data_IF_464632855817
#
_entry.id   IF_464632855817
#
_cell.length_a   1.000
_cell.length_b   1.000
_cell.length_c   1.000
_cell.angle_alpha   90.00
_cell.angle_beta   90.00
_cell.angle_gamma   90.00
#
_symmetry.space_group_name_H-M   'P 1'
#
loop_
_entity.id
_entity.type
_entity.pdbx_description
1 polymer ?
#
# COMPACT_ATOMS: atom_id res chain seq x y z
N UNK A 1 2.17 -55.44 -11.56
CA UNK A 1 0.44 -54.68 -11.75
C UNK A 1 0.17 -53.41 -12.10
N UNK A 2 1.62 -52.17 -12.39
CA UNK A 2 0.93 -51.02 -12.94
C UNK A 2 0.71 -51.57 -14.35
N UNK A 3 1.41 -52.10 -15.69
CA UNK A 3 1.26 -52.50 -16.99
C UNK A 3 0.10 -53.04 -17.22
N UNK A 4 -0.90 -53.26 -15.99
CA UNK A 4 -2.11 -54.03 -15.80
C UNK A 4 -3.27 -52.57 -15.80
N UNK A 5 -3.12 -51.63 -15.11
CA UNK A 5 -4.13 -50.39 -15.09
C UNK A 5 -3.53 -49.81 -15.63
N UNK A 6 -2.30 -49.31 -16.44
CA UNK A 6 -2.59 -48.03 -17.84
C UNK A 6 -2.93 -49.19 -19.17
N UNK A 7 -3.03 -50.73 -18.98
CA UNK A 7 -3.54 -51.09 -20.06
C UNK A 7 -5.02 -51.31 -20.28
N UNK A 8 -5.67 -50.95 -18.76
CA UNK A 8 -7.09 -51.15 -18.67
C UNK A 8 -7.63 -49.49 -18.85
N UNK A 9 -6.87 -48.90 -18.32
CA UNK A 9 -7.01 -47.34 -18.50
C UNK A 9 -7.21 -46.88 -20.26
N UNK A 10 -6.54 -47.39 -20.86
CA UNK A 10 -6.81 -47.32 -22.03
C UNK A 10 -7.95 -47.27 -22.93
N UNK A 11 -8.72 -48.46 -22.47
CA UNK A 11 -10.06 -49.55 -23.23
C UNK A 11 -11.04 -48.14 -23.24
N UNK A 12 -11.10 -47.02 -22.33
CA UNK A 12 -12.08 -45.78 -22.15
C UNK A 12 -10.96 -44.61 -22.60
N UNK A 13 -10.93 -44.33 -23.59
CA UNK A 13 -9.72 -43.04 -23.39
C UNK A 13 -10.56 -41.63 -23.00
N UNK A 14 -11.83 -41.54 -23.76
CA UNK A 14 -12.73 -40.37 -22.99
C UNK A 14 -12.87 -40.23 -21.85
N UNK A 15 -13.29 -41.49 -21.13
CA UNK A 15 -13.77 -41.39 -19.92
C UNK A 15 -12.34 -41.20 -18.77
N UNK A 16 -11.50 -41.79 -19.38
CA UNK A 16 -9.94 -41.64 -18.19
C UNK A 16 -9.08 -39.90 -18.95
N UNK A 17 -9.77 -39.47 -20.03
CA UNK A 17 -9.53 -38.04 -20.55
C UNK A 17 -10.08 -36.98 -19.44
N UNK A 18 -11.04 -37.23 -19.30
CA UNK A 18 -12.35 -36.32 -18.72
C UNK A 18 -11.80 -36.10 -17.30
N UNK A 19 -11.64 -38.01 -16.81
CA UNK A 19 -11.48 -37.58 -15.35
C UNK A 19 -10.09 -36.99 -15.16
N UNK A 20 -8.98 -36.88 -15.96
CA UNK A 20 -7.24 -36.70 -15.12
C UNK A 20 -7.71 -34.66 -15.65
N UNK A 21 -8.47 -34.57 -16.67
CA UNK A 21 -8.84 -33.32 -17.21
C UNK A 21 -9.65 -32.56 -15.94
N UNK A 22 -10.61 -33.34 -15.07
CA UNK A 22 -11.07 -32.49 -14.10
C UNK A 22 -10.09 -32.40 -12.70
N UNK A 23 -9.51 -33.13 -12.83
CA UNK A 23 -8.69 -33.17 -11.16
C UNK A 23 -7.02 -31.67 -11.60
N UNK A 24 -6.99 -32.02 -13.29
CA UNK A 24 -5.56 -30.74 -13.52
C UNK A 24 -6.45 -29.63 -13.24
N UNK A 25 -7.82 -29.47 -13.83
CA UNK A 25 -8.64 -28.22 -14.23
C UNK A 25 -8.99 -27.80 -12.19
N UNK A 26 -8.91 -28.44 -11.23
CA UNK A 26 -9.40 -28.32 -10.11
C UNK A 26 -8.10 -28.04 -9.41
N UNK A 27 -6.73 -28.65 -9.80
CA UNK A 27 -5.63 -28.39 -8.59
C UNK A 27 -5.36 -27.44 -9.99
N UNK A 28 -5.15 -26.65 -10.97
CA UNK A 28 -5.01 -25.42 -11.30
C UNK A 28 -5.53 -24.31 -10.49
N UNK A 29 -7.49 -24.66 -10.68
CA UNK A 29 -7.72 -23.45 -10.25
C UNK A 29 -7.11 -23.11 -8.98
N UNK A 30 -7.30 -23.85 -7.80
CA UNK A 30 -6.46 -24.35 -6.32
C UNK A 30 -5.21 -23.33 -6.27
N UNK A 31 -4.71 -24.19 -7.55
CA UNK A 31 -2.95 -23.18 -7.33
C UNK A 31 -3.11 -21.46 -7.80
N UNK A 32 -3.78 -21.33 -8.43
CA UNK A 32 -4.15 -20.19 -9.25
C UNK A 32 -4.64 -19.15 -8.16
N UNK A 33 -5.76 -19.27 -7.22
CA UNK A 33 -6.64 -18.61 -6.32
C UNK A 33 -5.87 -18.89 -5.21
N UNK A 34 -5.02 -19.59 -4.59
CA UNK A 34 -3.81 -19.11 -3.59
C UNK A 34 -2.69 -18.62 -3.97
N UNK A 35 -2.02 -18.65 -5.44
CA UNK A 35 -1.00 -17.65 -5.75
C UNK A 35 -1.60 -15.96 -5.66
N UNK A 36 -3.04 -15.84 -5.94
CA UNK A 36 -3.92 -14.27 -6.01
C UNK A 36 -4.02 -13.97 -5.02
N UNK A 37 -3.96 -14.91 -3.71
CA UNK A 37 -4.74 -14.90 -2.31
C UNK A 37 -3.22 -14.06 -1.32
N UNK A 38 -2.28 -14.77 -1.94
CA UNK A 38 -1.03 -15.07 -1.59
C UNK A 38 -0.56 -13.51 -1.83
N UNK A 39 -0.31 -13.29 -2.99
CA UNK A 39 0.24 -11.95 -3.89
C UNK A 39 -0.69 -10.88 -3.27
N UNK A 40 -1.76 -10.79 -2.67
CA UNK A 40 -2.82 -10.15 -2.65
C UNK A 40 -2.76 -9.74 -1.14
N UNK A 41 -1.86 -10.93 0.09
CA UNK A 41 -1.88 -10.32 1.21
C UNK A 41 -0.01 -10.34 1.60
N UNK A 42 0.70 -10.61 0.34
CA UNK A 42 2.09 -9.99 0.71
C UNK A 42 2.64 -8.53 0.44
N UNK A 43 1.46 -7.63 0.08
CA UNK A 43 1.60 -6.73 -0.13
C UNK A 43 1.19 -5.96 1.10
N UNK A 44 -0.05 -6.66 2.20
CA UNK A 44 0.02 -6.32 3.24
C UNK A 44 1.00 -7.35 4.31
N UNK A 45 1.31 -7.88 3.94
CA UNK A 45 2.59 -8.75 5.04
C UNK A 45 3.58 -7.37 4.82
N UNK A 46 4.30 -7.07 3.81
CA UNK A 46 4.85 -6.59 3.19
C UNK A 46 5.05 -4.89 4.40
N UNK A 47 3.65 -4.74 5.31
CA UNK A 47 3.68 -3.94 5.99
C UNK A 47 4.24 -4.43 7.69
N UNK A 48 5.18 -3.89 7.53
CA UNK A 48 5.73 -3.98 9.19
C UNK A 48 4.66 -4.96 10.56
N UNK A 49 4.81 -6.19 10.53
CA UNK A 49 3.64 -6.83 11.38
C UNK A 49 3.92 -6.03 12.76
N UNK A 50 4.51 -5.25 13.36
CA UNK A 50 4.36 -4.54 14.71
C UNK A 50 3.87 -2.81 14.30
N UNK A 51 3.17 -2.19 13.02
CA UNK A 51 2.51 -1.57 13.20
C UNK A 51 1.12 -1.45 13.29
N UNK A 52 0.38 -0.91 13.85
CA UNK A 52 -0.77 -0.71 14.34
C UNK A 52 -1.56 0.72 13.54
N UNK A 53 -2.67 0.84 12.81
CA UNK A 53 -3.03 1.98 12.34
C UNK A 53 -4.26 2.13 12.94
N UNK A 54 -4.83 3.55 13.47
CA UNK A 54 -5.96 4.06 14.24
C UNK A 54 -6.41 4.97 13.45
N UNK A 55 -7.68 4.66 13.23
CA UNK A 55 -8.47 6.13 12.11
C UNK A 55 -9.55 5.96 13.40
N UNK A 56 -10.43 6.98 12.65
CA UNK A 56 -11.57 8.03 12.89
C UNK A 56 -12.46 6.51 12.77
N UNK A 57 -13.59 6.02 13.08
CA UNK A 57 -14.30 5.42 12.73
C UNK A 57 -15.29 5.34 11.41
N UNK A 58 -15.85 6.88 11.69
CA UNK A 58 -16.57 7.00 10.38
C UNK A 58 -16.01 7.94 9.09
N UNK A 59 -14.94 7.86 9.26
CA UNK A 59 -14.39 7.77 7.66
C UNK A 59 -12.86 8.39 8.13
N UNK A 60 -11.69 8.00 7.14
CA UNK A 60 -10.60 8.49 6.82
C UNK A 60 -10.36 10.16 7.33
N UNK A 61 -11.40 11.08 6.42
CA UNK A 61 -11.33 12.37 6.46
C UNK A 61 -11.57 13.02 7.94
N UNK A 62 -12.15 12.39 8.73
CA UNK A 62 -12.20 12.67 10.06
C UNK A 62 -11.03 12.71 11.16
N UNK A 63 -10.41 13.57 11.35
CA UNK A 63 -9.27 13.64 12.32
C UNK A 63 -9.19 13.21 13.43
N UNK A 64 -8.46 12.66 13.96
CA UNK A 64 -8.15 12.26 15.62
C UNK A 64 -7.54 13.19 16.55
N UNK A 65 -8.09 13.59 17.70
CA UNK A 65 -7.56 14.73 18.21
C UNK A 65 -6.46 14.49 18.75
N UNK A 66 -5.41 15.59 18.27
CA UNK A 66 -4.21 15.50 18.53
C UNK A 66 -3.75 15.48 19.97
N UNK A 67 -4.35 15.46 20.91
CA UNK A 67 -4.76 14.84 22.20
C UNK A 67 -4.42 13.22 22.41
N UNK A 68 -4.89 12.79 22.08
CA UNK A 68 -4.93 10.98 21.59
C UNK A 68 -3.19 10.14 21.22
N UNK A 69 -2.19 11.41 20.92
CA UNK A 69 -1.14 11.11 20.65
C UNK A 69 0.23 10.72 22.14
N UNK A 70 -0.51 11.59 22.72
CA UNK A 70 0.54 11.37 23.98
C UNK A 70 -0.24 10.44 24.83
N UNK A 71 -1.44 10.16 24.72
CA UNK A 71 -2.09 9.17 25.54
C UNK A 71 -1.71 7.66 24.92
N UNK A 72 -1.65 7.40 23.48
CA UNK A 72 -1.45 6.40 22.86
C UNK A 72 0.15 5.98 23.36
N UNK A 73 1.49 6.86 23.28
CA UNK A 73 2.91 7.04 23.86
C UNK A 73 2.68 6.52 24.68
N UNK A 74 1.96 6.19 25.75
CA UNK A 74 2.00 6.08 27.35
C UNK A 74 1.52 4.60 27.45
N UNK A 75 0.86 3.86 26.26
CA UNK A 75 0.33 2.66 26.24
C UNK A 75 1.85 2.02 26.71
N UNK A 76 1.83 0.85 27.10
CA UNK A 76 2.59 -0.35 27.38
C UNK A 76 2.54 -1.28 25.94
N UNK A 77 3.79 -1.35 25.76
CA UNK A 77 4.35 -1.69 24.26
C UNK A 77 4.25 -1.54 23.18
N UNK A 78 4.17 0.18 23.38
CA UNK A 78 3.79 1.09 22.62
C UNK A 78 5.48 1.76 22.17
N UNK A 79 6.38 1.81 21.44
CA UNK A 79 7.41 2.35 21.20
C UNK A 79 7.37 3.39 20.63
N UNK A 80 6.64 3.71 19.47
CA UNK A 80 6.48 4.79 18.46
C UNK A 80 5.48 5.41 17.90
N UNK A 81 5.13 7.01 18.45
CA UNK A 81 3.56 6.95 17.79
C UNK A 81 4.07 8.35 16.75
N UNK A 82 3.49 8.34 15.29
CA UNK A 82 3.08 9.34 14.50
C UNK A 82 2.02 9.33 14.30
N UNK A 83 1.31 10.52 13.20
CA UNK A 83 0.44 10.45 12.18
C UNK A 83 0.44 11.06 11.06
N UNK A 84 -0.16 10.78 10.52
CA UNK A 84 -0.32 10.87 8.91
C UNK A 84 -1.85 11.53 8.68
N UNK A 85 -2.12 12.44 8.26
CA UNK A 85 -3.61 13.05 7.73
C UNK A 85 -4.16 13.18 6.23
N UNK A 86 -5.17 12.71 5.44
CA UNK A 86 -5.52 12.97 4.69
C UNK A 86 -5.57 14.17 3.85
N UNK A 87 -5.04 14.59 2.89
CA UNK A 87 -4.97 15.91 2.56
C UNK A 87 -6.30 15.90 1.41
N UNK A 88 -6.13 14.87 0.33
CA UNK A 88 -7.46 14.75 -0.62
C UNK A 88 -7.43 15.79 -1.93
N UNK A 89 -6.17 16.29 -1.86
CA UNK A 89 -6.20 17.01 -2.91
C UNK A 89 -6.02 16.92 -4.84
N UNK A 90 -6.48 17.90 -5.17
CA UNK A 90 -6.63 17.74 -6.52
C UNK A 90 -5.16 18.04 -7.72
N UNK A 91 -4.58 17.44 -8.17
CA UNK A 91 -3.71 17.25 -9.32
C UNK A 91 -4.21 17.81 -10.59
N UNK A 92 -3.64 18.96 -11.60
CA UNK A 92 -4.37 19.26 -12.72
C UNK A 92 -5.99 19.36 -12.78
N UNK A 93 -6.03 17.67 -12.33
CA UNK A 93 -8.02 17.60 -12.51
C UNK A 93 -8.48 16.04 -11.85
N UNK A 94 -9.80 15.34 -11.58
CA UNK A 94 -9.93 14.53 -10.39
C UNK A 94 -9.70 13.32 -11.50
N UNK A 95 -9.04 12.98 -12.72
CA UNK A 95 -8.64 11.91 -13.30
C UNK A 95 -7.13 11.51 -12.45
N UNK A 96 -6.61 12.62 -12.63
CA UNK A 96 -5.32 12.39 -11.88
C UNK A 96 -4.77 12.23 -10.52
N UNK A 97 -5.68 11.68 -9.74
CA UNK A 97 -5.41 11.22 -8.36
C UNK A 97 -4.58 10.25 -8.21
N UNK A 98 -4.40 10.52 -6.65
CA UNK A 98 -3.13 9.79 -6.08
C UNK A 98 -3.57 10.44 -4.45
N UNK A 99 -3.35 9.19 -3.75
CA UNK A 99 -3.13 9.70 -2.42
C UNK A 99 -1.98 10.26 -1.73
N UNK A 100 -2.74 11.26 -1.07
CA UNK A 100 -1.80 12.61 -0.34
C UNK A 100 -1.95 13.26 1.05
N UNK A 101 -0.96 12.57 1.91
CA UNK A 101 -0.73 12.56 3.59
C UNK A 101 0.29 13.69 3.77
N UNK A 102 -0.68 14.75 5.05
CA UNK A 102 0.38 15.68 6.00
C UNK A 102 0.64 14.90 6.70
N UNK A 103 1.95 14.67 7.70
CA UNK A 103 2.51 13.76 8.38
C UNK A 103 3.32 14.47 9.36
N UNK A 104 3.34 13.89 10.39
CA UNK A 104 4.31 14.31 11.32
C UNK A 104 5.93 14.23 10.44
N UNK A 105 6.76 14.56 9.59
CA UNK A 105 7.93 14.16 8.82
C UNK A 105 8.66 13.07 9.61
N UNK A 106 9.47 13.78 11.07
CA UNK A 106 10.29 12.56 11.33
C UNK A 106 10.01 11.27 11.98
N UNK A 107 8.38 11.56 12.83
CA UNK A 107 8.35 10.54 13.40
C UNK A 107 7.41 9.33 12.82
N UNK A 108 6.97 10.21 11.32
CA UNK A 108 6.43 8.77 10.15
C UNK A 108 7.49 8.63 9.11
N UNK A 109 8.42 9.20 9.08
CA UNK A 109 9.72 8.33 8.44
C UNK A 109 10.08 7.09 9.45
N UNK A 110 10.37 7.80 10.29
CA UNK A 110 11.01 6.50 11.33
C UNK A 110 10.09 4.80 11.71
N UNK A 111 9.18 5.42 11.93
CA UNK A 111 7.78 4.55 11.77
C UNK A 111 7.94 3.21 9.89
N UNK A 112 8.16 4.01 9.08
CA UNK A 112 8.27 3.36 7.97
C UNK A 112 9.80 3.38 7.50
N UNK A 113 10.21 2.65 7.90
CA UNK A 113 12.23 1.87 7.49
C UNK A 113 11.85 1.64 5.82
N UNK A 114 10.70 1.03 5.23
CA UNK A 114 10.51 0.43 3.83
C UNK A 114 10.89 1.58 3.05
N UNK A 115 10.47 3.11 2.98
CA UNK A 115 10.78 3.90 2.84
C UNK A 115 12.13 4.92 2.92
N UNK A 116 13.05 4.24 1.71
CA UNK A 116 14.28 4.67 1.20
C UNK A 116 14.20 6.30 0.75
N UNK A 117 15.01 7.19 1.63
CA UNK A 117 15.14 8.64 0.96
C UNK A 117 16.59 8.78 1.34
N UNK A 118 17.09 9.58 0.31
CA UNK A 118 18.75 10.09 -0.12
C UNK A 118 18.84 10.86 1.86
N UNK A 119 19.86 10.50 2.26
CA UNK A 119 20.00 11.67 3.63
C UNK A 119 20.12 13.10 3.20
N UNK A 120 20.05 13.52 2.24
CA UNK A 120 20.10 14.70 1.89
C UNK A 120 18.48 15.26 1.77
N UNK A 121 18.22 14.96 0.27
CA UNK A 121 16.73 14.88 0.52
C UNK A 121 15.72 14.85 1.66
N UNK A 122 15.90 13.98 2.49
CA UNK A 122 15.53 13.72 3.72
C UNK A 122 15.83 15.52 4.45
N UNK A 123 16.80 15.76 4.68
CA UNK A 123 17.13 16.33 5.23
C UNK A 123 16.44 17.97 4.64
N UNK A 124 16.87 17.92 3.56
CA UNK A 124 16.00 19.13 2.77
C UNK A 124 14.50 19.52 3.04
N UNK A 125 13.53 17.83 2.99
CA UNK A 125 12.12 17.83 3.18
C UNK A 125 11.74 18.30 4.64
N UNK A 126 12.97 17.98 5.65
CA UNK A 126 12.12 18.04 7.05
C UNK A 126 12.74 19.97 7.12
N UNK A 127 13.42 20.53 6.73
CA UNK A 127 13.89 21.71 6.47
C UNK A 127 12.82 22.87 5.90
N UNK A 128 12.12 22.40 4.87
CA UNK A 128 11.55 23.29 3.94
C UNK A 128 10.01 22.91 3.77
N UNK A 129 9.36 23.68 4.74
CA UNK A 129 8.18 23.57 5.47
C UNK A 129 6.89 23.40 4.31
N UNK A 130 7.32 23.80 3.00
CA UNK A 130 6.19 23.29 1.70
C UNK A 130 7.13 22.18 1.06
N UNK A 131 7.89 21.68 1.54
CA UNK A 131 8.86 20.19 0.68
C UNK A 131 8.02 19.13 0.88
N UNK A 132 7.78 18.21 -0.16
CA UNK A 132 7.04 17.11 -0.49
C UNK A 132 7.97 15.97 -1.00
N UNK A 133 7.60 15.08 -0.34
CA UNK A 133 8.03 13.64 -0.69
C UNK A 133 6.88 13.10 -1.74
N UNK A 134 7.50 12.93 -2.71
CA UNK A 134 6.51 11.84 -3.69
C UNK A 134 7.48 10.77 -4.06
N UNK A 135 6.36 9.36 -4.17
CA UNK A 135 6.72 7.98 -4.50
C UNK A 135 7.59 7.82 -6.18
N UNK A 136 8.42 7.42 -5.92
CA UNK A 136 8.70 7.04 -7.36
C UNK A 136 7.95 7.01 -8.46
N UNK A 137 7.11 5.88 -8.43
CA UNK A 137 5.93 5.77 -9.30
C UNK A 137 4.96 6.90 -9.84
N UNK A 138 4.65 7.88 -8.84
CA UNK A 138 3.98 9.21 -9.20
C UNK A 138 4.97 10.26 -9.76
N UNK A 139 5.91 10.42 -9.10
CA UNK A 139 6.96 11.01 -9.68
C UNK A 139 7.33 10.96 -11.49
N UNK A 140 7.76 9.52 -11.72
CA UNK A 140 8.00 8.97 -13.13
C UNK A 140 6.31 9.28 -14.03
N UNK A 141 5.31 8.94 -13.59
CA UNK A 141 4.19 8.92 -13.90
C UNK A 141 3.89 10.68 -14.51
N UNK A 142 4.28 11.65 -13.81
CA UNK A 142 4.17 12.87 -14.09
C UNK A 142 5.65 13.56 -14.69
N UNK A 143 6.41 12.75 -14.80
CA UNK A 143 7.55 13.50 -15.35
C UNK A 143 8.77 14.57 -13.99
N UNK A 144 8.01 14.47 -12.68
CA UNK A 144 8.38 15.24 -11.63
C UNK A 144 9.67 14.97 -11.21
N UNK A 145 10.73 16.14 -11.00
CA UNK A 145 12.31 16.32 -10.69
C UNK A 145 12.29 17.21 -9.57
N UNK A 146 12.93 16.63 -8.44
CA UNK A 146 13.70 17.53 -7.15
C UNK A 146 14.02 18.92 -7.89
N UNK A 147 12.89 20.00 -6.87
CA UNK A 147 12.75 21.48 -7.05
C UNK A 147 11.89 21.59 -8.01
N UNK A 148 10.95 20.83 -8.56
CA UNK A 148 9.51 20.98 -9.00
C UNK A 148 8.68 21.26 -8.37
N UNK A 149 7.35 22.51 -8.58
CA UNK A 149 6.92 23.05 -7.83
C UNK A 149 5.36 22.28 -8.31
N UNK A 150 5.11 21.27 -7.07
CA UNK A 150 3.53 20.92 -7.81
C UNK A 150 2.67 21.68 -6.99
N UNK A 151 1.41 22.44 -7.79
CA UNK A 151 0.44 22.53 -7.26
C UNK A 151 -0.88 21.83 -7.20
N UNK A 152 -1.51 21.42 -5.51
CA UNK A 152 -2.66 21.19 -5.58
C UNK A 152 -3.85 21.41 -5.20
N UNK A 153 -4.72 21.70 -5.60
CA UNK A 153 -6.03 22.31 -5.26
C UNK A 153 -6.33 21.67 -3.79
N UNK A 154 -6.40 21.70 -2.89
CA UNK A 154 -7.08 21.53 -2.14
C UNK A 154 -8.73 21.27 -1.76
N UNK A 155 -9.38 20.04 -1.34
CA UNK A 155 -10.78 19.51 -1.38
C UNK A 155 -11.18 20.14 0.06
N UNK A 156 -10.66 19.32 1.05
CA UNK A 156 -10.40 19.13 2.41
C UNK A 156 -9.95 20.25 3.20
N UNK A 157 -9.44 21.09 2.57
CA UNK A 157 -8.35 21.81 3.18
C UNK A 157 -8.44 23.02 1.89
N UNK A 158 -9.62 24.18 1.75
CA UNK A 158 -9.31 25.29 0.88
C UNK A 158 -8.55 25.70 0.77
N UNK A 159 -7.87 26.05 -0.48
CA UNK A 159 -6.69 26.87 -1.00
C UNK A 159 -6.06 25.89 -2.49
N UNK A 160 -5.04 26.90 -2.78
CA UNK A 160 -4.38 26.34 -3.75
C UNK A 160 -3.12 25.85 -2.87
N UNK A 161 -2.48 25.48 -3.11
CA UNK A 161 -1.07 24.63 -2.63
C UNK A 161 -0.35 24.56 -3.40
N UNK A 162 0.94 24.96 -2.81
CA UNK A 162 2.07 25.21 -3.84
C UNK A 162 3.36 24.27 -2.86
N UNK A 163 3.86 22.63 -3.25
CA UNK A 163 4.66 22.12 -2.66
C UNK A 163 5.94 21.82 -3.48
#
# INVERSE_FOLDING_TARGET
MLRFIFRNLGRHPLRTGLTVAGIVVAVLAFAILRTVVDTWYAGAEATSARRLITRNAVSLTFPLPISYLGRIRRIRGVETVSYANWFAGVYLNEKNFFPQFAVEAKGYLDLYPEFIVPPEQLKDFLHDRKGALAGERVAAQYGWKIGDVIPLRGTIYPGQWSF
#
